data_IF_137382956768
#
_entry.id   IF_137382956768
#
_cell.length_a   1.000
_cell.length_b   1.000
_cell.length_c   1.000
_cell.angle_alpha   90.00
_cell.angle_beta   90.00
_cell.angle_gamma   90.00
#
_symmetry.space_group_name_H-M   'P 1'
#
loop_
_entity.id
_entity.type
_entity.pdbx_description
1 polymer ?
#
# COMPACT_ATOMS: atom_id res chain seq x y z
N UNK A 1 1.43 -10.54 -28.74
CA UNK A 1 1.50 -9.70 -27.12
C UNK A 1 1.51 -8.24 -27.32
N UNK A 2 1.12 -7.24 -26.62
CA UNK A 2 1.87 -5.99 -26.63
C UNK A 2 0.88 -6.03 -25.93
N UNK A 3 1.60 -5.15 -24.67
CA UNK A 3 1.29 -4.62 -22.97
C UNK A 3 1.45 -2.92 -23.52
N UNK A 4 0.54 -2.42 -23.13
CA UNK A 4 0.79 -0.80 -23.23
C UNK A 4 0.68 -0.26 -21.81
N UNK A 5 1.74 0.22 -21.26
CA UNK A 5 1.73 1.15 -19.39
C UNK A 5 1.95 2.57 -19.72
N UNK A 6 0.55 2.59 -18.95
CA UNK A 6 0.23 4.51 -19.30
C UNK A 6 0.91 5.09 -18.52
N UNK A 7 1.84 5.71 -17.81
CA UNK A 7 2.49 6.62 -16.47
C UNK A 7 1.39 7.42 -16.39
N UNK A 8 0.97 7.60 -15.42
CA UNK A 8 0.82 9.28 -14.69
C UNK A 8 1.32 9.81 -13.62
N UNK A 9 1.95 10.67 -13.83
CA UNK A 9 3.16 11.25 -12.95
C UNK A 9 2.37 12.28 -11.39
N UNK A 10 2.59 11.10 -10.51
CA UNK A 10 2.48 12.17 -9.27
C UNK A 10 3.73 12.96 -8.85
N UNK A 11 3.69 14.37 -8.89
CA UNK A 11 4.06 15.00 -8.48
C UNK A 11 3.25 15.98 -7.21
N UNK A 12 2.58 15.80 -6.60
CA UNK A 12 2.07 15.90 -5.06
C UNK A 12 0.99 15.34 -4.45
N UNK A 13 1.12 14.81 -3.63
CA UNK A 13 -0.55 14.32 -2.87
C UNK A 13 -1.06 15.29 -1.74
N UNK A 14 -2.15 15.41 -1.68
CA UNK A 14 -3.23 15.91 -0.91
C UNK A 14 -4.03 15.38 -0.04
N UNK A 15 -4.17 16.03 1.22
CA UNK A 15 -6.28 15.74 1.06
C UNK A 15 -6.77 16.40 0.66
N UNK A 16 -7.90 16.10 0.53
CA UNK A 16 -9.09 16.69 0.03
C UNK A 16 -10.60 16.57 0.44
N UNK A 17 -11.69 16.93 -0.14
CA UNK A 17 -12.62 16.35 0.08
C UNK A 17 -13.62 15.55 -0.83
N UNK A 18 -12.88 15.66 -2.14
CA UNK A 18 -12.91 14.59 -3.33
C UNK A 18 -11.71 13.84 -3.70
N UNK A 19 -11.88 12.86 -4.08
CA UNK A 19 -10.85 12.45 -5.16
C UNK A 19 -10.60 12.26 -5.94
N UNK A 20 -9.37 12.92 -6.33
CA UNK A 20 -9.28 13.30 -8.11
C UNK A 20 -7.38 13.50 -8.30
N UNK A 21 -7.34 13.19 -9.91
CA UNK A 21 -6.01 13.65 -10.30
C UNK A 21 -5.59 14.47 -11.40
N UNK A 22 -5.07 15.81 -10.95
CA UNK A 22 -5.14 17.03 -12.07
C UNK A 22 -3.55 17.68 -11.96
N UNK A 23 -3.10 17.58 -13.38
CA UNK A 23 -1.74 18.08 -13.42
C UNK A 23 -0.51 17.75 -12.78
N UNK A 24 -0.52 16.35 -12.23
CA UNK A 24 -0.02 15.51 -11.58
C UNK A 24 -0.47 15.64 -9.97
N UNK A 25 -1.41 16.39 -9.56
CA UNK A 25 -1.64 15.85 -8.09
C UNK A 25 -2.82 15.67 -8.07
N UNK A 26 -2.38 14.59 -7.28
CA UNK A 26 -3.57 13.27 -6.31
C UNK A 26 -3.87 14.07 -5.57
N UNK A 27 -5.44 14.25 -5.69
CA UNK A 27 -6.10 15.40 -4.18
C UNK A 27 -6.97 13.28 -3.74
N UNK A 28 -6.91 13.05 -2.58
CA UNK A 28 -7.58 11.79 -1.72
C UNK A 28 -8.66 12.24 -1.00
N UNK A 29 -9.85 11.59 -0.97
CA UNK A 29 -10.37 12.18 0.24
C UNK A 29 -10.28 10.99 1.41
N UNK A 30 -9.69 11.05 2.36
CA UNK A 30 -9.64 10.45 3.70
C UNK A 30 -10.82 9.65 3.95
N UNK A 31 -12.00 10.37 4.30
CA UNK A 31 -12.93 9.57 4.80
C UNK A 31 -13.67 8.60 3.86
N UNK A 32 -13.87 8.91 2.50
CA UNK A 32 -14.43 7.80 1.63
C UNK A 32 -13.47 6.70 1.69
N UNK A 33 -12.16 6.95 1.74
CA UNK A 33 -10.99 5.43 1.52
C UNK A 33 -11.08 5.13 3.25
N UNK A 34 -11.35 5.45 3.76
CA UNK A 34 -11.53 4.54 5.28
C UNK A 34 -13.10 3.78 5.17
N UNK A 35 -14.04 4.51 5.10
CA UNK A 35 -15.39 4.16 4.59
C UNK A 35 -15.04 2.50 4.11
N UNK A 36 -14.19 2.36 2.83
CA UNK A 36 -14.24 1.30 1.68
C UNK A 36 -13.25 0.48 2.44
N UNK A 37 -12.61 0.75 3.45
CA UNK A 37 -10.98 0.16 3.93
C UNK A 37 -11.85 -0.85 5.77
N UNK A 38 -12.60 -0.33 6.11
CA UNK A 38 -13.28 -0.77 7.27
C UNK A 38 -13.75 -2.04 7.31
N UNK A 39 -14.70 -2.22 6.24
CA UNK A 39 -15.00 -3.68 6.24
C UNK A 39 -14.67 -4.79 5.83
N UNK A 40 -13.00 -4.33 5.67
CA UNK A 40 -12.80 -5.70 4.64
C UNK A 40 -11.68 -6.00 5.61
N UNK A 41 -11.52 -5.79 7.13
CA UNK A 41 -10.97 -6.48 7.86
C UNK A 41 -11.41 -6.69 9.41
N UNK A 42 -11.38 -7.97 9.81
CA UNK A 42 -11.61 -8.31 11.25
C UNK A 42 -11.04 -8.42 12.54
N UNK A 43 -9.87 -8.11 12.22
CA UNK A 43 -9.02 -8.23 13.25
C UNK A 43 -8.12 -7.18 13.65
N UNK A 44 -8.50 -5.49 13.25
CA UNK A 44 -8.03 -4.75 12.82
C UNK A 44 -9.27 -3.77 13.88
N UNK A 45 -8.93 -3.09 14.97
CA UNK A 45 -9.91 -2.60 15.33
C UNK A 45 -10.36 -0.89 15.16
N UNK A 46 -9.03 -0.48 14.48
CA UNK A 46 -9.09 1.04 14.03
C UNK A 46 -7.64 0.79 12.67
N UNK A 47 -8.12 1.96 11.43
CA UNK A 47 -7.28 2.08 10.50
C UNK A 47 -7.49 3.59 10.49
N UNK A 48 -6.00 3.74 10.12
CA UNK A 48 -5.64 5.24 9.79
C UNK A 48 -5.16 5.56 8.28
N UNK A 49 -4.78 6.87 7.77
CA UNK A 49 -4.14 6.74 6.89
C UNK A 49 -3.00 8.25 6.61
N UNK A 50 -1.67 7.67 6.87
CA UNK A 50 -1.09 9.16 7.05
C UNK A 50 -0.80 9.48 5.15
N UNK A 51 -0.09 10.39 5.14
CA UNK A 51 0.40 10.98 3.53
C UNK A 51 1.89 11.65 4.08
N UNK A 52 2.76 10.67 3.47
CA UNK A 52 4.40 11.08 3.68
C UNK A 52 4.90 11.57 2.30
N UNK A 53 5.93 12.21 2.43
CA UNK A 53 6.22 13.12 1.33
C UNK A 53 7.63 13.22 1.09
N UNK A 54 8.34 12.86 -0.13
CA UNK A 54 9.81 12.89 -0.36
C UNK A 54 10.34 14.27 0.74
N UNK A 55 11.36 13.85 1.28
CA UNK A 55 12.19 15.12 1.65
C UNK A 55 11.79 15.87 2.96
N UNK A 56 10.32 14.61 3.53
CA UNK A 56 9.69 14.82 4.80
C UNK A 56 10.91 14.26 5.70
N UNK A 57 10.87 14.68 7.20
CA UNK A 57 11.67 14.41 8.43
C UNK A 57 10.35 13.45 9.24
N UNK A 58 10.44 12.04 8.61
CA UNK A 58 9.93 11.48 8.87
C UNK A 58 10.33 9.80 9.06
N UNK A 59 10.13 8.67 10.00
CA UNK A 59 10.29 7.50 9.67
C UNK A 59 9.18 6.96 9.39
N UNK A 60 8.95 5.86 8.63
CA UNK A 60 8.51 4.59 8.80
C UNK A 60 8.27 3.56 9.60
N UNK A 61 8.12 3.02 10.08
CA UNK A 61 8.21 2.07 10.95
C UNK A 61 7.31 1.17 10.94
N UNK A 62 6.99 -0.49 11.72
CA UNK A 62 6.17 -1.74 11.07
C UNK A 62 5.67 -1.74 9.79
N UNK A 63 6.74 -1.19 8.93
CA UNK A 63 6.36 -1.29 7.45
C UNK A 63 6.59 -2.50 6.82
N UNK A 64 5.30 -3.12 6.48
CA UNK A 64 5.37 -4.78 5.88
C UNK A 64 5.06 -4.51 4.30
N UNK A 65 4.31 -4.23 3.12
CA UNK A 65 4.32 -4.50 2.34
C UNK A 65 3.97 -3.02 1.68
N UNK A 66 4.60 -2.88 0.31
CA UNK A 66 4.36 -1.54 -0.58
C UNK A 66 4.45 -2.20 -1.78
N UNK A 67 3.18 -1.15 -2.55
CA UNK A 67 2.75 -1.16 -3.39
C UNK A 67 2.66 -0.23 -4.61
N UNK A 68 2.59 0.24 -5.96
CA UNK A 68 2.91 0.88 -6.68
C UNK A 68 1.16 0.75 -7.22
N UNK A 69 0.02 1.60 -6.77
CA UNK A 69 -0.90 1.42 -7.64
C UNK A 69 -1.04 1.42 -8.73
N UNK A 70 -1.93 0.27 -9.80
CA UNK A 70 -2.50 0.59 -10.85
C UNK A 70 -3.57 -0.32 -11.67
N UNK A 71 -4.27 0.34 -12.48
CA UNK A 71 -5.60 -0.25 -12.88
C UNK A 71 -5.34 -0.63 -14.18
N UNK A 72 -6.11 -1.89 -14.42
CA UNK A 72 -6.07 -2.65 -15.88
C UNK A 72 -7.09 -2.25 -16.49
N UNK A 73 -7.23 -1.30 -18.20
CA UNK A 73 -8.32 -0.73 -18.13
C UNK A 73 -8.58 -1.04 -19.83
N UNK A 74 -7.77 -2.20 -20.41
CA UNK A 74 -7.98 -2.96 -21.79
C UNK A 74 -7.32 -4.35 -21.44
N UNK A 75 -7.66 -5.50 -22.30
CA UNK A 75 -7.57 -6.37 -22.40
C UNK A 75 -7.53 -7.54 -21.36
N UNK A 76 -7.23 -8.46 -21.37
CA UNK A 76 -7.67 -9.79 -20.88
C UNK A 76 -6.80 -9.81 -19.39
N UNK A 77 -7.60 -10.59 -17.95
CA UNK A 77 -7.58 -10.57 -16.76
C UNK A 77 -7.41 -8.90 -16.02
N UNK A 78 -7.17 -8.96 -15.06
CA UNK A 78 -6.72 -7.99 -14.11
C UNK A 78 -5.50 -6.99 -13.53
N UNK A 79 -5.33 -5.99 -12.57
CA UNK A 79 -4.13 -5.70 -12.06
C UNK A 79 -3.82 -6.67 -11.07
N UNK A 80 -2.51 -6.81 -10.44
CA UNK A 80 -2.19 -7.72 -9.80
C UNK A 80 -3.07 -9.33 -9.75
N UNK A 81 -2.57 -9.91 -11.30
CA UNK A 81 -3.23 -11.39 -11.13
C UNK A 81 -2.71 -12.59 -10.29
N UNK A 82 -3.85 -13.44 -9.68
CA UNK A 82 -3.52 -14.26 -8.49
C UNK A 82 -4.08 -13.60 -7.49
N UNK A 83 -3.95 -12.26 -6.90
CA UNK A 83 -4.62 -11.73 -5.85
C UNK A 83 -5.80 -10.99 -5.78
N UNK A 84 -6.52 -10.29 -6.74
CA UNK A 84 -7.66 -10.29 -7.05
C UNK A 84 -8.78 -11.34 -7.74
N UNK A 85 -8.21 -11.87 -8.49
CA UNK A 85 -8.67 -13.27 -9.12
C UNK A 85 -7.70 -14.37 -9.35
N UNK A 86 -8.00 -15.18 -10.34
CA UNK A 86 -7.44 -16.52 -10.94
C UNK A 86 -6.34 -15.89 -11.48
N UNK A 87 -5.31 -16.58 -11.53
CA UNK A 87 -3.88 -16.28 -12.08
C UNK A 87 -4.10 -16.56 -13.44
N UNK A 88 -3.36 -15.30 -14.34
CA UNK A 88 -4.55 -14.88 -16.06
C UNK A 88 -2.96 -14.50 -16.38
N UNK A 89 -2.69 -14.64 -17.67
CA UNK A 89 -1.56 -14.03 -18.23
C UNK A 89 -1.64 -12.65 -18.68
N UNK A 90 -1.16 -11.86 -18.18
CA UNK A 90 -1.78 -10.17 -18.42
C UNK A 90 -0.68 -9.43 -19.17
N UNK A 91 -0.18 -10.00 -20.15
CA UNK A 91 1.07 -9.65 -21.01
C UNK A 91 0.47 -8.77 -22.04
N UNK A 92 -1.26 -8.57 -22.17
CA UNK A 92 -1.49 -7.90 -23.27
C UNK A 92 -2.18 -6.58 -22.62
N UNK A 93 -2.71 -5.55 -23.75
CA UNK A 93 -3.73 -4.52 -23.42
C UNK A 93 -3.33 -3.20 -22.53
N UNK A 94 -4.06 -2.78 -22.05
CA UNK A 94 -3.66 -1.34 -21.24
C UNK A 94 -3.53 -1.51 -20.09
N UNK A 95 -2.50 -0.70 -19.27
CA UNK A 95 -2.21 -0.64 -18.00
C UNK A 95 -2.18 0.78 -17.42
N UNK A 96 -3.24 1.39 -16.54
CA UNK A 96 -2.70 2.51 -16.02
C UNK A 96 -1.89 2.69 -14.45
N UNK A 97 -0.49 3.68 -14.91
CA UNK A 97 0.20 3.41 -13.53
C UNK A 97 0.34 4.57 -12.46
N UNK A 98 0.14 4.81 -11.29
CA UNK A 98 0.74 6.19 -10.31
C UNK A 98 2.00 5.77 -10.20
N UNK A 99 2.73 6.92 -11.17
CA UNK A 99 4.34 6.91 -11.45
C UNK A 99 4.96 7.67 -10.09
N UNK A 100 5.60 7.51 -9.08
CA UNK A 100 6.25 8.22 -8.03
C UNK A 100 4.94 8.52 -6.58
N UNK A 101 3.84 7.58 -6.83
CA UNK A 101 3.37 7.28 -5.92
C UNK A 101 2.91 5.72 -4.97
N UNK A 102 2.91 5.33 -3.98
CA UNK A 102 2.98 4.06 -3.61
C UNK A 102 1.97 4.33 -2.37
N UNK A 103 1.05 2.95 -1.73
CA UNK A 103 0.64 2.58 -1.02
C UNK A 103 1.27 1.13 0.47
N UNK A 104 1.19 1.79 1.66
CA UNK A 104 2.17 1.03 2.41
C UNK A 104 1.08 0.15 3.09
N UNK A 105 1.86 -0.55 3.89
CA UNK A 105 1.10 -0.78 5.03
C UNK A 105 2.31 -1.01 6.68
N UNK A 106 1.56 -0.66 7.19
CA UNK A 106 2.22 -0.63 8.51
C UNK A 106 1.33 -0.62 9.90
N UNK A 107 1.77 -1.98 10.43
CA UNK A 107 1.21 -2.84 11.33
C UNK A 107 2.31 -3.43 12.47
N UNK A 108 2.17 -2.95 13.52
CA UNK A 108 2.76 -3.67 14.61
C UNK A 108 2.13 -4.72 15.26
N UNK A 109 2.80 -5.67 14.27
CA UNK A 109 2.32 -7.12 14.09
C UNK A 109 3.01 -7.74 15.23
N UNK A 110 2.52 -8.29 16.31
CA UNK A 110 2.61 -9.15 17.37
C UNK A 110 4.53 -10.40 17.47
N UNK A 111 5.08 -10.14 18.00
CA UNK A 111 6.70 -11.30 17.76
C UNK A 111 6.36 -12.24 19.22
N UNK A 112 4.93 -12.83 19.01
CA UNK A 112 4.96 -14.01 19.91
C UNK A 112 4.99 -15.74 18.87
N UNK A 113 4.75 -16.06 19.65
CA UNK A 113 4.79 -18.17 19.48
C UNK A 113 3.89 -18.32 18.87
N UNK A 114 2.65 -17.24 18.30
CA UNK A 114 1.90 -17.87 17.33
C UNK A 114 2.10 -18.23 15.78
N UNK A 115 3.43 -17.56 15.31
CA UNK A 115 3.41 -17.83 14.36
C UNK A 115 3.85 -19.11 13.87
N UNK A 116 2.96 -19.94 13.37
CA UNK A 116 2.92 -21.28 13.02
C UNK A 116 3.75 -21.89 12.19
N UNK A 117 4.66 -20.93 11.37
CA UNK A 117 5.31 -21.21 10.32
C UNK A 117 6.59 -20.00 10.30
N UNK A 118 7.77 -20.25 9.60
CA UNK A 118 8.84 -18.93 9.43
C UNK A 118 7.71 -17.70 8.39
N UNK A 119 6.86 -18.27 7.64
CA UNK A 119 6.36 -17.39 6.68
C UNK A 119 5.40 -15.67 7.84
N UNK A 120 5.06 -16.63 8.89
CA UNK A 120 4.04 -15.68 9.70
C UNK A 120 4.91 -14.80 10.87
N UNK A 121 6.37 -15.37 10.66
CA UNK A 121 7.31 -14.11 11.63
C UNK A 121 7.38 -12.80 11.34
N UNK A 122 6.65 -11.94 11.88
CA UNK A 122 6.55 -10.25 11.38
C UNK A 122 8.56 -10.00 11.47
N UNK A 123 8.64 -9.45 9.95
CA UNK A 123 9.48 -8.68 9.66
C UNK A 123 9.39 -7.64 9.70
N UNK A 124 9.83 -6.52 10.66
CA UNK A 124 9.71 -5.26 10.82
C UNK A 124 11.07 -4.72 10.02
N UNK A 125 10.36 -3.92 9.49
CA UNK A 125 10.81 -3.12 8.14
C UNK A 125 10.79 -1.69 8.98
N UNK A 126 11.84 -0.74 8.66
CA UNK A 126 11.53 0.68 8.41
C UNK A 126 12.15 1.33 7.58
N UNK A 127 11.25 2.42 7.12
CA UNK A 127 12.18 3.53 6.03
C UNK A 127 12.17 5.03 6.32
N UNK A 128 13.65 5.38 6.04
CA UNK A 128 13.58 6.41 6.82
C UNK A 128 13.42 7.79 5.37
N UNK A 129 12.76 8.74 5.44
CA UNK A 129 12.24 9.52 4.20
C UNK A 129 13.52 10.73 4.07
N UNK A 130 14.71 11.22 5.14
CA UNK A 130 15.85 11.87 5.18
C UNK A 130 16.92 11.44 5.54
N UNK A 131 18.37 11.43 5.44
CA UNK A 131 19.16 11.01 6.31
C UNK A 131 19.94 10.30 5.67
N UNK A 132 21.02 9.05 6.30
CA UNK A 132 21.65 8.45 5.41
C UNK A 132 21.60 7.59 5.29
N UNK A 133 19.52 6.61 5.72
CA UNK A 133 19.49 5.60 4.77
C UNK A 133 18.45 5.59 4.19
N UNK A 134 17.97 6.83 3.85
CA UNK A 134 16.68 6.81 2.97
C UNK A 134 16.54 6.14 1.47
N UNK A 135 18.03 6.41 1.02
CA UNK A 135 18.25 5.96 -0.43
C UNK A 135 18.65 4.01 -0.51
N UNK A 136 18.17 3.52 0.68
CA UNK A 136 18.59 2.40 0.34
C UNK A 136 16.89 1.57 0.02
N UNK A 137 16.12 2.22 -0.13
CA UNK A 137 14.93 1.61 -0.94
C UNK A 137 14.78 3.46 -1.92
N UNK A 138 13.94 2.66 -2.92
CA UNK A 138 13.35 3.71 -3.91
C UNK A 138 12.11 4.88 -3.46
N UNK A 139 11.26 4.17 -2.19
CA UNK A 139 10.54 5.17 -1.43
C UNK A 139 10.59 6.46 -1.18
N UNK A 140 11.76 6.36 -0.66
CA UNK A 140 12.32 7.70 -0.02
C UNK A 140 11.84 8.75 -1.02
N UNK A 141 11.56 9.04 -2.26
CA UNK A 141 11.66 9.78 -3.35
C UNK A 141 9.95 9.38 -4.20
N UNK A 142 9.28 8.38 -3.09
CA UNK A 142 7.79 8.80 -3.75
C UNK A 142 6.92 9.33 -2.52
N UNK A 143 5.98 9.70 -3.53
CA UNK A 143 4.81 10.12 -2.49
C UNK A 143 4.29 8.97 -1.80
N UNK A 144 4.23 9.05 -0.26
CA UNK A 144 3.48 7.38 0.18
C UNK A 144 2.29 7.61 1.08
N UNK A 145 1.03 6.85 0.34
CA UNK A 145 0.01 6.75 1.42
C UNK A 145 0.11 6.08 2.15
N UNK A 146 0.46 5.53 3.85
CA UNK A 146 0.68 4.89 4.77
C UNK A 146 -0.80 4.41 5.35
N UNK A 147 -1.28 2.96 5.28
CA UNK A 147 -2.22 2.79 5.57
C UNK A 147 -1.70 2.35 7.18
N UNK A 148 -2.24 2.53 8.37
CA UNK A 148 -2.00 2.27 9.76
C UNK A 148 -2.87 1.72 10.30
N UNK A 149 -2.51 0.00 10.80
CA UNK A 149 -3.49 -0.60 11.48
C UNK A 149 -3.20 -0.49 12.83
N UNK A 150 -4.43 -0.68 13.71
CA UNK A 150 -4.30 -1.01 15.30
C UNK A 150 -4.86 -2.55 15.42
N UNK A 151 -4.28 -3.00 15.65
CA UNK A 151 -4.94 -4.38 15.57
C UNK A 151 -5.70 -4.95 17.58
N UNK A 152 -6.35 -5.77 16.90
CA UNK A 152 -6.94 -6.61 17.91
C UNK A 152 -6.31 -7.36 18.77
N UNK A 153 -6.33 -7.52 19.85
CA UNK A 153 -5.28 -8.41 20.57
C UNK A 153 -5.73 -9.47 20.78
N UNK A 154 -4.96 -10.44 20.78
CA UNK A 154 -4.78 -12.26 21.17
C UNK A 154 -5.66 -12.76 20.03
N UNK A 155 -5.49 -12.94 19.07
CA UNK A 155 -5.42 -13.16 17.40
C UNK A 155 -4.28 -13.89 16.95
N UNK A 156 -4.21 -14.56 16.34
CA UNK A 156 -3.32 -16.26 15.75
C UNK A 156 -2.18 -14.98 14.63
N UNK A 157 -1.21 -14.87 14.50
CA UNK A 157 -0.53 -14.39 13.27
C UNK A 157 -1.17 -14.65 11.91
N UNK A 158 -1.85 -15.95 11.79
CA UNK A 158 -2.25 -16.31 10.51
C UNK A 158 -3.89 -15.58 10.52
N UNK A 159 -4.40 -15.14 11.55
CA UNK A 159 -5.56 -14.29 11.15
C UNK A 159 -5.31 -12.67 11.14
N UNK A 160 -3.86 -11.96 11.58
CA UNK A 160 -3.46 -11.05 11.07
C UNK A 160 -3.06 -10.73 10.03
N UNK A 161 -2.09 -11.66 9.41
CA UNK A 161 -1.57 -12.02 7.83
C UNK A 161 -2.65 -11.44 7.25
N UNK A 162 -3.56 -12.50 7.54
CA UNK A 162 -4.97 -12.29 6.77
C UNK A 162 -5.70 -10.77 6.41
N UNK A 163 -5.92 -10.44 7.66
CA UNK A 163 -6.87 -8.85 7.85
C UNK A 163 -5.73 -8.32 7.09
N UNK A 164 -4.33 -7.75 7.67
CA UNK A 164 -3.31 -6.66 7.19
C UNK A 164 -2.84 -7.14 5.00
N UNK A 165 -2.79 -8.27 4.82
CA UNK A 165 -2.19 -8.09 3.40
C UNK A 165 -3.21 -9.02 2.65
N UNK A 166 -4.87 -8.12 2.91
CA UNK A 166 -5.63 -8.91 1.99
C UNK A 166 -5.97 -8.40 0.67
#
# INVERSE_FOLDING_TARGET
MRLKRQYFDVKDVEWSSETSFRDGILSIHKGQLLELIRPLMKSVTNVDLEIVKPGEDARIIHLLDTIQPMIKVEGGGQQYSGFFGQPDTVGEGVTNLLRGFTVMESAPLPWDDSASSGLLYPRDAIMDMTGPIAGFTPFSETFNLVVIYELVEGKSSAEYDRDVRL
#
